data_IF_886039165464
#
_entry.id   IF_886039165464
#
_cell.length_a   1.000
_cell.length_b   1.000
_cell.length_c   1.000
_cell.angle_alpha   90.00
_cell.angle_beta   90.00
_cell.angle_gamma   90.00
#
_symmetry.space_group_name_H-M   'P 1'
#
loop_
_entity.id
_entity.type
_entity.pdbx_description
1 polymer ?
#
# COMPACT_ATOMS: atom_id res chain seq x y z
N UNK A 1 -9.94 17.81 -15.78
CA UNK A 1 -10.20 16.92 -15.08
C UNK A 1 -10.96 17.02 -13.54
N UNK A 2 -12.05 16.72 -13.42
CA UNK A 2 -13.09 16.98 -12.28
C UNK A 2 -12.29 16.31 -11.11
N UNK A 3 -12.53 16.82 -10.34
CA UNK A 3 -12.00 16.54 -9.09
C UNK A 3 -13.04 16.45 -7.82
N UNK A 4 -12.98 15.95 -6.83
CA UNK A 4 -13.83 15.99 -5.59
C UNK A 4 -13.74 17.34 -4.85
N UNK A 5 -12.53 17.71 -4.90
CA UNK A 5 -12.53 18.57 -3.96
C UNK A 5 -13.12 19.93 -4.34
N UNK A 6 -12.86 20.33 -5.94
CA UNK A 6 -14.19 21.23 -7.00
C UNK A 6 -14.98 21.13 -6.49
N UNK A 7 -15.52 19.62 -6.86
CA UNK A 7 -17.48 19.82 -6.63
C UNK A 7 -17.39 20.38 -5.05
N UNK A 8 -16.87 20.03 -3.99
CA UNK A 8 -16.65 20.43 -2.94
C UNK A 8 -17.12 21.68 -3.33
N UNK A 9 -16.07 22.54 -3.05
CA UNK A 9 -15.90 23.91 -3.57
C UNK A 9 -17.05 24.30 -4.58
N UNK A 10 -17.65 23.86 -5.58
CA UNK A 10 -18.78 24.56 -6.01
C UNK A 10 -19.48 24.52 -5.30
N UNK A 11 -20.34 23.62 -4.61
CA UNK A 11 -21.36 23.20 -3.53
C UNK A 11 -21.18 24.57 -2.81
N UNK A 12 -20.17 24.82 -1.97
CA UNK A 12 -20.13 25.40 -0.74
C UNK A 12 -20.64 26.93 -1.26
N UNK A 13 -20.20 27.18 -2.52
CA UNK A 13 -20.15 28.64 -3.37
C UNK A 13 -21.65 28.56 -3.65
N UNK A 14 -22.25 27.38 -4.34
CA UNK A 14 -24.01 27.76 -4.44
C UNK A 14 -24.78 28.24 -3.36
N UNK A 15 -24.46 27.89 -1.84
CA UNK A 15 -25.25 28.27 -0.85
C UNK A 15 -24.33 29.65 -0.33
N UNK A 16 -23.07 30.17 -0.56
CA UNK A 16 -22.99 31.49 -0.18
C UNK A 16 -23.16 32.69 -1.16
N UNK A 17 -23.84 32.07 -2.29
CA UNK A 17 -24.51 33.78 -2.84
C UNK A 17 -25.92 33.53 -2.85
N UNK A 18 -26.62 32.32 -2.70
CA UNK A 18 -28.04 32.21 -2.56
C UNK A 18 -28.34 31.15 -2.08
N UNK A 19 -30.13 31.32 -0.76
CA UNK A 19 -30.42 30.14 -0.58
C UNK A 19 -31.95 30.86 -0.64
N UNK A 20 -32.87 29.82 -1.36
CA UNK A 20 -32.80 28.64 -1.93
C UNK A 20 -32.06 28.46 -2.89
N UNK A 21 -30.73 27.77 -3.14
CA UNK A 21 -30.26 27.29 -4.42
C UNK A 21 -31.52 27.04 -5.49
N UNK A 22 -31.40 28.04 -6.67
CA UNK A 22 -32.48 27.33 -8.54
C UNK A 22 -31.21 26.38 -9.16
N UNK A 23 -32.51 25.69 -9.81
CA UNK A 23 -32.04 24.72 -10.88
C UNK A 23 -31.68 25.24 -12.14
N UNK A 24 -31.98 26.74 -12.46
CA UNK A 24 -31.48 27.70 -13.22
C UNK A 24 -30.58 28.18 -13.62
N UNK A 25 -29.83 28.23 -12.52
CA UNK A 25 -28.51 29.07 -12.32
C UNK A 25 -27.63 28.51 -13.06
N UNK A 26 -26.69 29.32 -13.74
CA UNK A 26 -25.29 28.63 -14.58
C UNK A 26 -24.26 28.33 -13.58
N UNK A 27 -24.19 28.25 -11.99
CA UNK A 27 -23.77 27.87 -11.42
C UNK A 27 -23.85 26.33 -11.02
N UNK A 28 -25.40 25.89 -10.76
CA UNK A 28 -26.30 25.33 -10.36
C UNK A 28 -25.87 24.18 -11.33
N UNK A 29 -26.10 24.47 -13.10
CA UNK A 29 -26.11 23.73 -14.11
C UNK A 29 -24.56 23.17 -14.40
N UNK A 30 -23.61 24.09 -13.86
CA UNK A 30 -22.10 23.34 -14.06
C UNK A 30 -22.04 22.51 -12.89
N UNK A 31 -22.28 23.07 -11.56
CA UNK A 31 -21.86 21.88 -10.98
C UNK A 31 -22.63 20.72 -10.86
N UNK A 32 -23.80 20.85 -11.80
CA UNK A 32 -24.59 18.95 -11.68
C UNK A 32 -23.87 18.24 -12.58
N UNK A 33 -23.68 19.00 -14.14
CA UNK A 33 -22.95 18.59 -14.84
C UNK A 33 -21.46 17.48 -14.44
N UNK A 34 -20.93 18.79 -14.07
CA UNK A 34 -19.65 18.16 -13.24
C UNK A 34 -19.46 16.56 -12.34
N UNK A 35 -20.68 17.57 -11.59
CA UNK A 35 -21.22 15.90 -10.63
C UNK A 35 -21.38 14.69 -11.35
N UNK A 36 -22.24 14.84 -12.16
CA UNK A 36 -22.67 13.30 -13.61
C UNK A 36 -21.59 13.06 -13.87
N UNK A 37 -20.61 13.72 -14.64
CA UNK A 37 -19.12 13.25 -15.09
C UNK A 37 -18.41 12.65 -14.15
N UNK A 38 -18.25 13.17 -13.16
CA UNK A 38 -17.15 12.49 -11.89
C UNK A 38 -18.02 11.58 -11.67
N UNK A 39 -19.09 11.35 -11.29
CA UNK A 39 -19.69 10.22 -10.65
C UNK A 39 -19.29 9.18 -11.69
N UNK A 40 -19.91 9.01 -12.88
CA UNK A 40 -19.42 7.90 -13.91
C UNK A 40 -17.86 7.66 -14.56
N UNK A 41 -17.06 8.95 -14.28
CA UNK A 41 -15.69 8.85 -14.86
C UNK A 41 -15.28 7.56 -13.31
N UNK A 42 -15.97 7.48 -12.37
CA UNK A 42 -15.20 7.03 -11.17
C UNK A 42 -15.59 6.08 -10.46
N UNK A 43 -16.84 5.58 -11.38
CA UNK A 43 -17.80 4.40 -11.39
C UNK A 43 -18.46 4.35 -10.08
N UNK A 44 -19.14 5.41 -9.75
CA UNK A 44 -19.93 5.40 -8.36
C UNK A 44 -21.70 5.53 -8.67
N UNK A 45 -22.04 5.25 -9.68
CA UNK A 45 -23.20 4.93 -10.05
C UNK A 45 -24.19 4.52 -9.03
N UNK A 46 -23.62 3.24 -8.70
CA UNK A 46 -24.72 2.40 -7.48
C UNK A 46 -23.84 2.39 -6.43
N UNK A 47 -23.29 4.03 -6.09
CA UNK A 47 -22.95 3.75 -4.19
C UNK A 47 -23.74 3.98 -3.71
N UNK A 48 -23.99 4.56 -2.32
CA UNK A 48 -25.28 4.44 -1.77
C UNK A 48 -24.80 5.87 -1.81
N UNK A 49 -23.35 6.88 -1.24
CA UNK A 49 -23.62 8.19 -1.54
C UNK A 49 -24.16 8.46 -2.75
N UNK A 50 -24.37 8.06 -4.23
CA UNK A 50 -24.67 8.54 -4.71
C UNK A 50 -26.20 8.49 -4.84
N UNK A 51 -26.50 7.14 -4.26
CA UNK A 51 -28.34 7.03 -4.03
C UNK A 51 -28.74 8.28 -3.14
N UNK A 52 -28.18 8.73 -2.61
CA UNK A 52 -28.69 9.74 -1.49
C UNK A 52 -28.58 11.28 -1.83
N UNK A 53 -27.19 11.54 -2.62
CA UNK A 53 -27.06 12.91 -3.37
C UNK A 53 -28.06 12.95 -4.52
N UNK A 54 -28.59 12.06 -5.20
CA UNK A 54 -29.24 12.00 -6.35
C UNK A 54 -31.19 12.25 -6.20
N UNK A 55 -31.51 11.95 -4.46
CA UNK A 55 -32.38 12.33 -4.14
C UNK A 55 -32.81 13.67 -3.62
N UNK A 56 -31.59 14.56 -3.39
CA UNK A 56 -31.27 15.86 -3.14
C UNK A 56 -31.04 16.79 -4.37
N UNK A 57 -31.01 16.20 -5.58
CA UNK A 57 -30.49 17.04 -6.23
C UNK A 57 -31.86 18.14 -7.04
N UNK A 58 -31.82 19.47 -7.39
CA UNK A 58 -33.15 19.58 -7.77
C UNK A 58 -32.92 19.48 -9.51
N UNK A 59 -34.31 18.96 -10.11
CA UNK A 59 -34.03 18.90 -11.72
C UNK A 59 -34.74 19.52 -12.58
N UNK A 60 -35.60 20.69 -11.94
CA UNK A 60 -36.50 21.23 -12.55
C UNK A 60 -36.49 22.72 -12.06
N UNK A 61 -36.76 23.77 -12.77
CA UNK A 61 -36.92 24.60 -12.85
C UNK A 61 -37.70 25.60 -11.71
N UNK A 62 -38.61 24.79 -11.35
CA UNK A 62 -39.70 25.00 -9.85
C UNK A 62 -39.28 24.61 -8.66
N UNK A 63 -38.21 23.71 -8.52
CA UNK A 63 -37.55 22.92 -7.62
C UNK A 63 -36.56 24.08 -6.76
N UNK A 64 -36.30 23.71 -5.52
CA UNK A 64 -35.53 24.57 -4.88
C UNK A 64 -34.68 23.34 -4.01
N UNK A 65 -33.60 23.77 -4.02
CA UNK A 65 -32.33 23.15 -2.86
C UNK A 65 -32.63 23.94 -1.51
N UNK A 66 -33.15 23.61 -0.13
CA UNK A 66 -33.11 23.76 1.15
C UNK A 66 -31.49 23.59 1.74
N UNK A 67 -31.09 24.55 2.20
CA UNK A 67 -30.25 24.32 2.93
C UNK A 67 -29.38 23.02 3.50
N UNK A 68 -30.98 22.16 4.08
CA UNK A 68 -30.97 21.33 5.05
C UNK A 68 -29.91 19.83 3.51
N UNK A 69 -30.59 20.07 2.13
CA UNK A 69 -29.77 19.08 1.43
C UNK A 69 -29.28 19.30 0.52
N UNK A 70 -28.98 20.50 0.43
CA UNK A 70 -27.11 21.14 0.20
C UNK A 70 -26.18 20.24 1.44
N UNK A 71 -26.29 20.71 2.23
CA UNK A 71 -25.54 19.68 3.71
C UNK A 71 -25.73 18.31 3.76
N UNK A 72 -26.26 17.52 3.63
CA UNK A 72 -26.98 16.24 2.77
C UNK A 72 -25.89 15.99 1.79
N UNK A 73 -26.15 16.57 0.59
CA UNK A 73 -24.85 16.56 -0.68
C UNK A 73 -23.65 16.63 -0.43
N UNK A 74 -22.96 17.66 0.78
CA UNK A 74 -22.22 18.03 0.89
C UNK A 74 -21.68 16.67 1.60
N UNK A 75 -22.25 16.35 2.34
CA UNK A 75 -21.57 15.31 3.60
C UNK A 75 -21.48 13.79 2.45
N UNK A 76 -22.27 13.57 1.51
CA UNK A 76 -22.19 12.45 0.64
C UNK A 76 -20.78 12.64 -0.09
N UNK A 77 -20.17 13.98 -0.57
CA UNK A 77 -19.20 14.16 -0.84
C UNK A 77 -18.32 14.09 -0.48
N UNK A 78 -18.05 14.31 0.94
CA UNK A 78 -17.01 14.23 1.93
C UNK A 78 -16.76 12.40 1.81
N UNK A 79 -18.20 11.60 1.74
CA UNK A 79 -17.78 10.04 2.13
C UNK A 79 -17.31 9.67 0.94
N UNK A 80 -18.12 10.23 -0.81
CA UNK A 80 -17.00 9.61 -1.68
C UNK A 80 -15.45 9.76 -1.76
N UNK A 81 -15.13 11.30 -1.31
CA UNK A 81 -13.51 11.58 -1.16
C UNK A 81 -12.84 10.72 -0.55
N UNK A 82 -13.29 10.18 0.62
CA UNK A 82 -12.93 9.30 1.58
C UNK A 82 -13.28 7.60 0.44
N UNK A 83 -13.98 7.60 -0.35
CA UNK A 83 -14.17 6.17 -0.76
C UNK A 83 -13.06 6.24 -2.00
N UNK A 84 -12.93 7.01 -2.48
CA UNK A 84 -12.12 7.39 -3.79
C UNK A 84 -10.53 7.26 -3.41
N UNK A 85 -9.89 8.07 -2.44
CA UNK A 85 -9.00 7.91 -1.13
C UNK A 85 -8.45 6.31 -1.14
N UNK A 86 -9.89 5.56 -0.86
CA UNK A 86 -9.11 4.06 -0.22
C UNK A 86 -9.74 3.29 -1.57
N UNK A 87 -10.49 3.45 -2.68
CA UNK A 87 -9.92 3.12 -3.82
C UNK A 87 -8.62 2.88 -4.68
N UNK A 88 -8.14 3.93 -4.55
CA UNK A 88 -6.56 4.28 -5.17
C UNK A 88 -5.67 4.48 -4.38
N UNK A 89 -5.74 3.76 -2.81
CA UNK A 89 -4.84 3.19 -2.33
C UNK A 89 -5.30 1.77 -1.29
N UNK A 90 -6.24 1.07 -2.15
CA UNK A 90 -6.49 -0.01 -1.66
C UNK A 90 -5.38 -1.20 -2.47
N UNK A 91 -5.02 -1.64 -1.37
CA UNK A 91 -3.90 -3.07 -1.72
C UNK A 91 -4.67 -3.93 -2.19
N UNK A 92 -4.21 -4.53 -3.26
CA UNK A 92 -4.59 -5.52 -4.31
C UNK A 92 -4.04 -6.98 -3.38
N UNK A 93 -4.85 -7.34 -2.55
CA UNK A 93 -4.23 -8.75 -1.75
C UNK A 93 -3.78 -9.56 -2.54
N UNK A 94 -4.22 -9.97 -3.76
CA UNK A 94 -3.98 -11.18 -4.65
C UNK A 94 -2.14 -10.49 -4.77
N UNK A 95 -1.61 -9.61 -4.96
CA UNK A 95 0.14 -9.37 -5.40
C UNK A 95 0.37 -8.92 -3.99
N UNK A 96 0.32 -9.13 -2.94
CA UNK A 96 1.02 -9.35 -1.72
C UNK A 96 1.24 -11.00 -1.07
N UNK A 97 2.11 -11.31 -0.67
CA UNK A 97 2.61 -12.16 -0.44
C UNK A 97 1.96 -12.89 0.91
N UNK A 98 1.94 -14.25 0.97
CA UNK A 98 0.78 -15.32 1.87
C UNK A 98 1.76 -14.61 3.10
N UNK A 99 2.79 -14.87 3.74
CA UNK A 99 2.84 -14.15 5.28
C UNK A 99 2.82 -12.84 5.53
N UNK A 100 2.88 -11.87 4.20
CA UNK A 100 3.47 -10.43 4.64
C UNK A 100 1.27 -10.39 4.86
N UNK A 101 0.22 -11.09 4.26
CA UNK A 101 -1.18 -10.70 4.18
C UNK A 101 -1.37 -11.37 5.73
N UNK A 102 -0.93 -13.10 6.27
CA UNK A 102 -1.06 -12.62 7.03
C UNK A 102 -1.06 -12.07 8.86
N UNK A 103 0.35 -11.36 8.28
CA UNK A 103 0.69 -10.24 9.69
C UNK A 103 -0.05 -9.08 9.40
N UNK A 104 -0.18 -8.51 8.48
CA UNK A 104 -0.58 -7.02 8.04
C UNK A 104 -1.97 -7.03 7.58
N UNK A 105 -2.60 -7.43 7.21
CA UNK A 105 -4.12 -7.43 5.92
C UNK A 105 -5.06 -6.95 7.14
N UNK A 106 -5.33 -7.53 8.35
CA UNK A 106 -6.25 -7.10 9.62
C UNK A 106 -5.96 -5.88 9.91
N UNK A 107 -4.70 -5.38 10.44
CA UNK A 107 -4.03 -4.22 10.53
C UNK A 107 -4.42 -2.99 9.63
N UNK A 108 -4.26 -3.17 8.40
CA UNK A 108 -4.20 -2.62 7.30
C UNK A 108 -5.63 -2.15 7.51
N UNK A 109 -6.74 -3.00 7.19
CA UNK A 109 -8.28 -3.09 7.21
C UNK A 109 -8.98 -2.20 8.21
N UNK A 110 -8.30 -2.17 9.99
CA UNK A 110 -8.53 -1.95 10.97
C UNK A 110 -8.48 -0.57 11.08
N UNK A 111 -7.46 0.24 10.26
CA UNK A 111 -6.94 1.55 9.99
C UNK A 111 -5.30 2.09 10.48
N UNK A 112 -4.78 0.64 11.03
CA UNK A 112 -3.29 0.97 12.33
C UNK A 112 -2.71 0.44 10.75
N UNK A 113 -2.49 1.94 10.05
CA UNK A 113 -1.40 1.59 9.09
C UNK A 113 0.36 1.56 9.00
N UNK A 114 0.17 2.08 9.93
CA UNK A 114 2.10 2.50 10.89
C UNK A 114 2.16 0.75 10.84
N UNK A 115 1.37 0.22 11.95
CA UNK A 115 1.63 -0.99 12.89
C UNK A 115 1.14 -2.70 11.34
N UNK A 116 0.50 -1.74 10.49
CA UNK A 116 0.52 -3.23 9.17
C UNK A 116 1.42 -3.14 8.57
N UNK A 117 2.41 -1.82 8.21
CA UNK A 117 3.54 -1.59 7.50
C UNK A 117 5.05 -2.14 8.08
N UNK A 118 5.09 -2.01 9.39
CA UNK A 118 5.88 -2.16 10.53
C UNK A 118 5.99 -4.29 10.50
N UNK A 119 4.67 -4.53 10.84
CA UNK A 119 4.54 -5.66 11.10
C UNK A 119 5.24 -6.50 9.72
N UNK A 120 4.96 -6.43 8.54
CA UNK A 120 5.59 -6.59 7.28
C UNK A 120 6.97 -6.84 7.36
N UNK A 121 8.02 -5.80 7.40
CA UNK A 121 9.27 -5.79 7.72
C UNK A 121 9.40 -6.82 9.37
N UNK A 122 8.65 -6.73 10.09
CA UNK A 122 9.65 -7.47 11.39
C UNK A 122 9.23 -9.07 10.81
N UNK A 123 8.30 -9.50 10.01
CA UNK A 123 8.31 -10.40 9.06
C UNK A 123 9.19 -11.40 8.49
N UNK A 124 10.15 -10.49 7.52
CA UNK A 124 10.58 -11.19 6.50
C UNK A 124 12.13 -10.75 7.98
N UNK A 125 11.97 -9.83 8.45
CA UNK A 125 13.36 -10.38 9.40
C UNK A 125 12.97 -11.05 10.20
N UNK A 126 11.92 -11.51 10.70
CA UNK A 126 11.97 -12.90 11.59
C UNK A 126 11.90 -14.45 10.93
N UNK A 127 11.44 -14.40 9.24
CA UNK A 127 11.84 -15.23 8.33
C UNK A 127 13.59 -15.68 8.56
N UNK A 128 14.48 -14.55 8.36
CA UNK A 128 15.45 -14.78 7.69
C UNK A 128 16.27 -15.18 9.56
N UNK A 129 16.10 -14.20 10.33
CA UNK A 129 16.50 -14.88 11.15
C UNK A 129 16.39 -16.28 11.71
N UNK A 130 15.08 -16.77 11.39
CA UNK A 130 14.59 -17.97 11.43
C UNK A 130 15.62 -19.30 10.89
N UNK A 131 15.58 -18.94 9.61
CA UNK A 131 16.66 -19.70 8.56
C UNK A 131 18.34 -19.60 9.40
N UNK A 132 18.66 -18.87 10.14
CA UNK A 132 20.15 -18.73 10.70
C UNK A 132 20.20 -18.01 12.24
N UNK A 133 19.98 -19.24 12.65
CA UNK A 133 19.91 -19.18 14.24
C UNK A 133 21.16 -18.81 14.71
N UNK A 134 22.20 -19.38 14.38
CA UNK A 134 23.56 -19.86 14.84
C UNK A 134 24.09 -18.27 14.31
N UNK A 135 23.58 -17.48 13.73
CA UNK A 135 24.91 -16.05 13.16
C UNK A 135 24.65 -14.71 14.71
N UNK A 136 26.11 -15.03 14.83
CA UNK A 136 26.36 -14.07 16.30
C UNK A 136 27.15 -12.30 15.12
N UNK A 137 27.06 -11.74 15.58
CA UNK A 137 27.72 -10.19 15.53
C UNK A 137 29.52 -10.65 16.54
N UNK A 138 30.20 -9.22 16.33
CA UNK A 138 31.37 -9.41 17.05
C UNK A 138 31.35 -8.92 18.92
N UNK A 139 29.97 -8.79 19.08
CA UNK A 139 29.67 -8.88 20.53
C UNK A 139 28.81 -9.73 21.02
N UNK A 140 28.97 -11.39 20.42
CA UNK A 140 29.02 -12.33 20.32
C UNK A 140 26.88 -12.12 20.45
N UNK A 141 26.42 -11.22 20.24
CA UNK A 141 24.87 -11.46 20.77
C UNK A 141 24.23 -12.19 19.05
N UNK A 142 23.26 -12.73 18.97
CA UNK A 142 22.88 -13.16 17.76
C UNK A 142 22.47 -11.83 16.92
N UNK A 143 22.55 -11.91 15.74
CA UNK A 143 22.52 -10.77 14.42
C UNK A 143 20.77 -11.04 14.36
N UNK A 144 20.13 -9.46 13.97
CA UNK A 144 18.98 -8.85 13.63
C UNK A 144 18.84 -7.54 13.58
N UNK A 145 18.13 -7.84 12.72
CA UNK A 145 17.45 -6.40 11.90
C UNK A 145 19.44 -5.97 10.62
N UNK A 146 19.13 -4.96 10.56
CA UNK A 146 20.46 -4.40 9.62
C UNK A 146 21.46 -5.24 9.56
N UNK A 147 22.10 -5.45 10.11
CA UNK A 147 23.40 -6.34 10.61
C UNK A 147 23.35 -7.74 9.97
N UNK A 148 21.69 -8.07 10.34
CA UNK A 148 21.82 -9.90 9.77
C UNK A 148 21.45 -9.81 8.18
N UNK A 149 20.70 -8.52 7.96
CA UNK A 149 20.37 -8.77 6.38
C UNK A 149 21.83 -8.44 5.67
N UNK A 150 22.83 -7.74 6.02
CA UNK A 150 23.98 -7.60 5.30
C UNK A 150 24.86 -8.59 5.67
N UNK A 151 25.18 -9.23 6.32
CA UNK A 151 25.94 -11.13 6.95
C UNK A 151 24.98 -11.66 5.51
N UNK A 152 23.95 -12.47 5.51
CA UNK A 152 23.16 -13.11 4.91
C UNK A 152 23.03 -12.79 3.60
N UNK A 153 22.55 -11.40 3.15
CA UNK A 153 22.86 -11.30 1.62
C UNK A 153 24.25 -10.66 1.13
N UNK A 154 25.28 -10.86 2.02
CA UNK A 154 26.79 -10.51 1.70
C UNK A 154 26.99 -10.50 -0.14
N UNK A 155 27.57 -9.55 -0.53
CA UNK A 155 27.53 -9.61 -2.05
C UNK A 155 28.79 -10.09 -1.95
N UNK A 156 29.82 -10.28 -1.40
CA UNK A 156 31.20 -11.47 -1.38
C UNK A 156 30.95 -12.98 -0.82
N UNK A 157 30.29 -13.00 0.02
CA UNK A 157 29.93 -14.26 0.85
C UNK A 157 28.74 -14.16 1.19
N UNK A 158 27.47 -14.39 0.69
CA UNK A 158 26.11 -14.63 0.95
C UNK A 158 26.57 -16.56 1.75
N UNK A 159 25.16 -15.76 2.10
CA UNK A 159 24.83 -17.22 3.32
C UNK A 159 23.19 -17.62 2.46
N UNK A 160 22.84 -16.55 1.53
CA UNK A 160 21.76 -16.74 0.70
C UNK A 160 22.43 -16.02 -0.72
N UNK A 161 21.81 -16.89 -1.64
CA UNK A 161 22.63 -16.70 -3.23
C UNK A 161 21.04 -16.16 -3.93
N UNK A 162 20.67 -14.68 -4.13
CA UNK A 162 19.77 -14.27 -4.92
C UNK A 162 20.42 -14.20 -6.44
N UNK A 163 21.89 -13.79 -6.41
CA UNK A 163 22.16 -14.16 -8.07
C UNK A 163 23.62 -14.62 -8.45
N UNK A 164 23.82 -14.92 -9.69
CA UNK A 164 25.39 -15.97 -9.39
C UNK A 164 26.46 -14.95 -9.49
N UNK A 165 27.10 -14.77 -8.30
CA UNK A 165 28.01 -13.79 -8.07
C UNK A 165 29.27 -14.14 -8.52
N UNK A 166 29.31 -14.77 -9.37
CA UNK A 166 30.75 -15.20 -10.16
C UNK A 166 30.72 -14.34 -11.31
N UNK A 167 29.56 -13.23 -11.74
CA UNK A 167 29.61 -12.59 -13.10
C UNK A 167 29.79 -10.77 -12.60
N UNK A 168 29.97 -9.82 -12.81
CA UNK A 168 30.04 -8.39 -12.11
C UNK A 168 28.35 -8.09 -11.84
N UNK A 169 27.39 -8.65 -13.30
CA UNK A 169 26.02 -8.11 -13.31
C UNK A 169 25.75 -8.45 -12.13
N UNK A 170 25.75 -10.36 -11.82
CA UNK A 170 24.84 -10.90 -10.74
C UNK A 170 25.89 -10.36 -8.86
N UNK A 171 26.86 -10.16 -9.29
CA UNK A 171 27.58 -9.15 -7.79
C UNK A 171 26.78 -8.18 -7.51
N UNK A 172 26.52 -7.28 -8.81
CA UNK A 172 25.71 -5.73 -8.86
C UNK A 172 24.47 -6.12 -8.38
N UNK A 173 23.24 -7.35 -8.13
CA UNK A 173 22.33 -7.65 -8.35
C UNK A 173 22.13 -7.98 -6.85
N UNK A 174 22.88 -8.88 -6.53
CA UNK A 174 23.44 -9.31 -5.09
C UNK A 174 23.54 -8.11 -4.10
N UNK A 175 24.58 -7.44 -3.85
CA UNK A 175 24.65 -6.13 -3.81
C UNK A 175 23.46 -5.02 -3.53
N UNK A 176 22.62 -4.86 -4.61
CA UNK A 176 21.39 -4.27 -4.71
C UNK A 176 20.23 -4.91 -3.85
N UNK A 177 19.98 -6.44 -3.59
CA UNK A 177 19.09 -6.64 -3.06
C UNK A 177 19.63 -6.86 -1.13
N UNK A 178 21.05 -6.92 -1.32
CA UNK A 178 21.58 -6.73 0.20
C UNK A 178 21.21 -5.39 0.81
N UNK A 179 21.53 -4.33 0.01
CA UNK A 179 21.55 -2.83 0.35
C UNK A 179 19.74 -2.63 0.53
N UNK A 180 18.89 -3.04 -0.27
CA UNK A 180 17.59 -3.62 0.34
C UNK A 180 16.85 -3.95 1.11
N UNK A 181 17.17 -4.86 1.04
CA UNK A 181 17.11 -5.46 2.70
C UNK A 181 17.44 -5.18 4.18
N UNK A 182 18.92 -4.62 3.97
CA UNK A 182 19.56 -4.04 4.88
C UNK A 182 18.83 -2.46 5.39
N UNK A 183 18.44 -2.09 4.31
CA UNK A 183 17.72 -0.86 4.48
C UNK A 183 16.75 -0.52 4.89
N UNK A 184 15.60 -1.70 4.46
CA UNK A 184 14.00 -2.25 4.73
C UNK A 184 14.22 -2.37 6.34
N UNK A 185 15.21 -3.25 7.02
CA UNK A 185 15.61 -3.61 8.39
C UNK A 185 15.71 -1.90 9.35
N UNK A 186 16.33 -1.11 8.61
CA UNK A 186 16.97 0.23 9.09
C UNK A 186 15.57 1.25 9.55
N UNK A 187 14.97 1.75 8.37
CA UNK A 187 14.21 1.82 7.96
C UNK A 187 12.77 2.31 8.50
N UNK A 188 12.05 0.67 7.99
CA UNK A 188 10.99 0.29 7.91
C UNK A 188 10.35 0.05 9.32
N UNK A 189 11.56 -1.28 9.75
CA UNK A 189 11.07 -2.30 10.74
C UNK A 189 11.19 -1.47 11.80
N UNK A 190 12.76 -0.37 12.38
CA UNK A 190 12.23 0.78 13.53
C UNK A 190 12.31 1.64 13.16
N UNK A 191 11.49 2.23 13.01
CA UNK A 191 11.54 3.64 13.38
C UNK A 191 11.53 3.93 14.89
N UNK A 192 12.34 4.62 15.65
CA UNK A 192 12.37 4.82 16.40
C UNK A 192 11.24 6.03 17.35
N UNK A 193 10.44 5.18 18.31
CA UNK A 193 9.39 5.89 18.44
C UNK A 193 9.62 7.30 19.49
N UNK A 194 9.90 8.32 18.68
CA UNK A 194 10.09 9.67 19.47
C UNK A 194 8.80 10.83 18.52
N UNK A 195 8.23 10.53 17.45
CA UNK A 195 7.16 11.47 16.55
C UNK A 195 5.80 10.13 16.60
N UNK A 196 4.65 10.93 16.72
CA UNK A 196 3.52 10.25 16.09
C UNK A 196 4.04 9.58 15.04
N UNK A 197 4.23 8.40 14.91
CA UNK A 197 4.53 7.22 13.87
C UNK A 197 2.69 6.67 13.23
N UNK A 198 2.37 8.25 12.55
CA UNK A 198 1.20 7.97 11.68
C UNK A 198 1.33 8.01 10.33
N UNK A 199 1.40 6.74 9.51
CA UNK A 199 1.47 7.07 8.20
C UNK A 199 0.00 6.90 7.42
N UNK A 200 -0.09 7.38 5.76
CA UNK A 200 -1.17 7.21 5.26
C UNK A 200 -1.32 5.87 4.73
N UNK A 201 -2.73 5.71 4.88
CA UNK A 201 -2.80 3.87 3.95
C UNK A 201 -2.40 4.25 2.35
N UNK A 202 -1.82 4.84 1.76
CA UNK A 202 -1.57 4.87 1.00
C UNK A 202 0.42 4.62 1.37
N UNK A 203 0.94 5.24 1.52
CA UNK A 203 2.30 4.83 2.45
C UNK A 203 2.57 3.95 2.52
N UNK A 204 1.38 3.05 3.75
CA UNK A 204 1.12 1.71 3.73
C UNK A 204 1.51 0.92 3.07
N UNK A 205 0.74 1.01 2.09
CA UNK A 205 0.15 -0.10 0.28
C UNK A 205 1.70 0.19 -0.36
N UNK A 206 2.59 1.16 -0.20
CA UNK A 206 3.55 1.60 -1.03
C UNK A 206 4.26 0.24 0.00
N UNK A 207 4.67 0.21 1.05
CA UNK A 207 5.45 -0.43 2.29
C UNK A 207 4.96 -1.93 1.70
N UNK A 208 3.85 -2.42 1.79
CA UNK A 208 3.35 -3.51 2.00
C UNK A 208 3.82 -4.71 0.53
N UNK A 209 3.37 -3.35 -0.25
CA UNK A 209 4.11 -4.43 -2.16
C UNK A 209 5.56 -4.27 -1.68
N UNK A 210 6.44 -3.38 -1.04
CA UNK A 210 7.98 -3.63 -0.90
C UNK A 210 8.23 -4.34 -0.68
N UNK A 211 7.40 -5.03 1.01
CA UNK A 211 7.95 -6.15 1.09
C UNK A 211 7.43 -7.31 1.02
N UNK A 212 6.53 -7.07 0.33
CA UNK A 212 6.03 -8.42 -0.49
C UNK A 212 7.14 -8.72 -1.46
N UNK A 213 7.64 -8.01 -2.20
CA UNK A 213 8.44 -7.96 -2.95
C UNK A 213 9.42 -8.37 -2.41
N UNK A 214 10.22 -8.51 -1.61
CA UNK A 214 11.31 -8.63 -1.00
C UNK A 214 11.24 -10.09 -0.15
N UNK A 215 10.30 -10.18 0.10
CA UNK A 215 9.68 -11.76 0.67
C UNK A 215 9.51 -12.73 -0.58
N UNK A 216 9.06 -12.57 -1.88
CA UNK A 216 9.01 -13.44 -3.06
C UNK A 216 10.46 -13.18 -3.31
N UNK A 217 11.55 -12.59 -3.39
CA UNK A 217 12.42 -12.57 -3.54
C UNK A 217 13.36 -13.44 -3.05
N UNK A 218 13.13 -13.36 -1.46
CA UNK A 218 13.94 -14.37 -0.70
C UNK A 218 13.35 -15.62 -0.57
N UNK A 219 12.36 -16.18 -1.21
CA UNK A 219 11.29 -17.65 -1.79
C UNK A 219 12.39 -17.98 -2.76
N UNK A 220 12.23 -17.04 -3.73
CA UNK A 220 13.01 -17.38 -4.93
C UNK A 220 14.38 -17.92 -5.33
N UNK A 221 14.74 -17.05 -3.93
CA UNK A 221 16.30 -17.39 -4.04
C UNK A 221 16.72 -19.12 -2.97
N UNK A 222 15.74 -19.16 -2.04
CA UNK A 222 15.73 -20.68 -1.14
C UNK A 222 14.88 -21.50 -1.93
N UNK A 223 13.90 -21.27 -3.03
CA UNK A 223 13.52 -22.59 -3.71
C UNK A 223 14.76 -23.28 -4.70
N UNK A 224 15.68 -22.23 -5.56
CA UNK A 224 16.53 -22.17 -5.74
C UNK A 224 17.77 -23.12 -5.61
N UNK A 225 18.25 -22.82 -4.10
CA UNK A 225 19.30 -23.26 -3.29
C UNK A 225 18.59 -24.74 -3.34
N UNK A 226 17.38 -25.38 -2.84
CA UNK A 226 16.77 -26.33 -2.86
C UNK A 226 17.08 -27.28 -4.33
N UNK A 227 16.38 -26.80 -4.93
CA UNK A 227 16.46 -27.60 -6.63
C UNK A 227 18.02 -27.80 -6.98
N UNK A 228 19.26 -27.15 -6.49
CA UNK A 228 20.20 -26.96 -6.67
C UNK A 228 21.01 -28.02 -5.96
N UNK A 229 20.37 -28.51 -4.66
CA UNK A 229 20.97 -29.61 -3.84
C UNK A 229 20.20 -30.42 -4.10
N UNK A 230 18.84 -30.86 -4.78
CA UNK A 230 18.38 -31.90 -5.07
C UNK A 230 19.07 -32.21 -6.45
N UNK A 231 19.43 -31.27 -8.00
CA UNK A 231 20.11 -32.09 -8.87
C UNK A 231 21.57 -32.25 -8.74
N UNK A 232 21.99 -31.88 -7.37
CA UNK A 232 23.64 -32.54 -6.82
C UNK A 232 23.52 -33.36 -6.19
N UNK A 233 22.04 -34.20 -5.54
CA UNK A 233 22.30 -35.40 -4.92
C UNK A 233 22.02 -36.57 -5.94
N UNK A 234 20.85 -36.37 -6.90
CA UNK A 234 20.99 -37.10 -7.71
C UNK A 234 22.59 -37.26 -8.95
N UNK A 235 23.10 -36.22 -9.09
CA UNK A 235 23.89 -36.44 -9.79
C UNK A 235 24.99 -37.71 -9.28
N UNK A 236 24.90 -37.34 -7.64
CA UNK A 236 25.80 -37.95 -7.43
C UNK A 236 25.73 -40.03 -6.96
N UNK A 237 24.29 -39.68 -7.19
CA UNK A 237 23.85 -41.14 -7.37
C UNK A 237 23.68 -41.82 -8.57
N UNK A 238 23.82 -41.59 -9.32
CA UNK A 238 23.90 -42.09 -10.73
C UNK A 238 25.35 -42.16 -11.31
N UNK A 239 26.38 -41.29 -10.76
CA UNK A 239 27.79 -41.45 -10.98
C UNK A 239 28.41 -42.55 -9.99
N UNK A 240 27.66 -43.45 -9.26
CA UNK A 240 27.93 -44.47 -8.64
C UNK A 240 27.42 -46.06 -9.55
#
# INVERSE_FOLDING_TARGET
MITIDSLIGQMKNLFAIKTPVRFDTPEYIQFYSDLIQYIYENHFEESDEWKIISRNLVYTSTQRMAVGEGNTILIQLDALKRRELGLRFAVDWKLVHPDIIRVARSLYQDGHYFESARSAFIEINAKVKKLFPELRGKDGKRLDGYPLMQTVFSAKSPEIVIADTSTDTGENVQRGFMDMFAGAAAALRNPKAHENDSITAENAARQLIFASMLMYKLDEALEREENSNIAAVEKSLTDC
#
